data_IF_987510919601
#
_entry.id   IF_987510919601
#
_cell.length_a   1.000
_cell.length_b   1.000
_cell.length_c   1.000
_cell.angle_alpha   90.00
_cell.angle_beta   90.00
_cell.angle_gamma   90.00
#
_symmetry.space_group_name_H-M   'P 1'
#
loop_
_entity.id
_entity.type
_entity.pdbx_description
1 polymer ?
#
# COMPACT_ATOMS: atom_id res chain seq x y z
N UNK A 1 -13.49 -11.41 1.86
CA UNK A 1 -13.04 -10.78 4.02
C UNK A 1 -12.25 -9.62 3.84
N UNK A 2 -12.91 -8.48 4.10
CA UNK A 2 -12.44 -6.94 3.99
C UNK A 2 -11.50 -6.97 5.63
N UNK A 3 -10.36 -6.33 5.12
CA UNK A 3 -9.60 -6.16 6.72
C UNK A 3 -8.76 -4.92 6.54
N UNK A 4 -9.17 -3.58 8.06
CA UNK A 4 -8.84 -2.59 8.01
C UNK A 4 -7.73 -2.18 8.77
N UNK A 5 -6.39 -1.60 8.57
CA UNK A 5 -5.33 -1.39 8.61
C UNK A 5 -4.97 0.24 9.41
N UNK A 6 -4.79 0.70 10.48
CA UNK A 6 -5.30 1.66 10.97
C UNK A 6 -3.88 2.30 10.84
N UNK A 7 -3.72 3.55 10.17
CA UNK A 7 -2.47 4.43 9.46
C UNK A 7 -2.38 5.93 9.68
N UNK A 8 -1.54 6.18 10.74
CA UNK A 8 -1.56 8.05 10.72
C UNK A 8 -1.72 8.55 9.40
N UNK A 9 -1.29 8.17 8.30
CA UNK A 9 -1.59 8.84 6.94
C UNK A 9 -2.96 8.23 6.55
N UNK A 10 -3.67 7.46 6.83
CA UNK A 10 -4.90 7.25 6.56
C UNK A 10 -5.33 5.36 6.43
N UNK A 11 -6.39 4.90 7.41
CA UNK A 11 -6.76 3.54 7.45
C UNK A 11 -6.73 3.19 5.85
N UNK A 12 -5.78 2.08 5.92
CA UNK A 12 -5.57 1.16 4.62
C UNK A 12 -6.43 0.04 4.78
N UNK A 13 -7.62 -0.20 3.36
CA UNK A 13 -8.83 -1.58 3.75
C UNK A 13 -7.83 -2.65 2.81
N UNK A 14 -7.79 -3.33 3.26
CA UNK A 14 -7.92 -4.49 2.14
C UNK A 14 -8.68 -5.37 1.68
N UNK A 15 -9.45 -5.64 0.51
CA UNK A 15 -10.55 -6.07 -0.37
C UNK A 15 -10.30 -7.21 -0.83
N UNK A 16 -11.07 -7.64 -1.38
CA UNK A 16 -11.21 -9.26 -2.25
C UNK A 16 -10.44 -8.79 -3.63
N UNK A 17 -10.81 -8.00 -3.97
CA UNK A 17 -10.52 -7.11 -5.24
C UNK A 17 -8.91 -5.79 -5.56
N UNK A 18 -8.73 -5.56 -3.98
CA UNK A 18 -7.07 -4.79 -3.92
C UNK A 18 -7.52 -3.86 -2.41
N UNK A 19 -7.05 -2.54 -3.03
CA UNK A 19 -7.03 -2.11 -1.27
C UNK A 19 -7.17 -0.91 -2.06
N UNK A 20 -7.47 0.11 -0.61
CA UNK A 20 -8.12 2.07 -0.74
C UNK A 20 -7.84 2.26 0.59
N UNK A 21 -7.19 3.59 0.67
CA UNK A 21 -7.11 4.28 1.66
C UNK A 21 -7.89 5.54 1.11
N UNK A 22 -8.00 6.48 2.51
CA UNK A 22 -8.77 7.81 2.28
C UNK A 22 -7.73 8.60 3.35
N UNK A 23 -7.04 9.24 2.61
CA UNK A 23 -5.81 9.96 3.09
C UNK A 23 -6.33 11.25 4.60
N UNK A 24 -5.40 11.21 5.34
CA UNK A 24 -5.50 11.74 6.16
C UNK A 24 -4.07 11.87 7.68
N UNK A 25 -4.29 12.68 8.57
CA UNK A 25 -2.93 12.96 9.50
C UNK A 25 -2.01 13.86 8.16
N UNK A 26 -0.70 13.88 8.70
CA UNK A 26 0.06 14.78 8.09
C UNK A 26 1.27 13.97 7.05
N UNK A 27 0.89 14.99 6.12
CA UNK A 27 1.79 14.11 4.37
C UNK A 27 2.59 14.93 4.13
N UNK A 28 3.00 15.91 4.89
CA UNK A 28 4.22 17.16 4.31
C UNK A 28 5.55 16.75 3.92
N UNK A 29 5.77 15.83 4.89
CA UNK A 29 7.75 15.26 5.02
C UNK A 29 7.69 14.07 3.77
N UNK A 30 6.22 13.62 3.21
CA UNK A 30 6.54 12.38 2.22
C UNK A 30 6.25 13.42 0.97
N UNK A 31 4.95 14.58 1.01
CA UNK A 31 5.26 14.92 -0.47
C UNK A 31 5.89 16.02 -0.63
N UNK A 32 7.14 16.42 0.43
CA UNK A 32 8.15 17.34 0.25
C UNK A 32 9.49 16.34 -0.34
N UNK A 33 9.20 14.74 -0.04
CA UNK A 33 10.57 14.06 -0.90
C UNK A 33 10.29 13.10 -2.12
N UNK A 34 8.46 12.95 -2.34
CA UNK A 34 7.96 12.27 -3.24
C UNK A 34 7.24 12.77 -4.01
N UNK A 35 7.27 12.57 -5.28
CA UNK A 35 5.51 13.56 -5.94
C UNK A 35 4.67 12.33 -5.81
N UNK A 36 3.16 13.46 -5.62
CA UNK A 36 2.32 13.03 -5.70
C UNK A 36 1.63 11.72 -6.19
N UNK A 37 1.84 12.05 -7.61
CA UNK A 37 1.66 10.62 -8.50
C UNK A 37 2.40 9.83 -8.47
N UNK A 38 3.30 9.29 -7.84
CA UNK A 38 3.76 7.91 -7.15
C UNK A 38 3.21 7.79 -6.18
N UNK A 39 2.30 8.54 -5.12
CA UNK A 39 1.55 7.66 -4.14
C UNK A 39 -0.10 7.30 -4.59
N UNK A 40 0.22 5.86 -3.63
CA UNK A 40 -0.88 5.18 -4.26
C UNK A 40 -1.95 5.12 -3.37
N UNK A 41 -3.55 5.59 -3.24
CA UNK A 41 -4.23 5.47 -3.09
C UNK A 41 -5.27 4.02 -2.58
N UNK A 42 -5.56 3.84 -4.22
CA UNK A 42 -6.31 2.30 -4.50
C UNK A 42 -6.03 1.86 -5.16
N UNK A 43 -5.47 0.43 -5.49
CA UNK A 43 -5.09 -0.12 -6.67
C UNK A 43 -6.14 -1.47 -6.93
N UNK A 44 -6.07 -2.78 -7.74
CA UNK A 44 -7.19 -3.29 -7.96
C UNK A 44 -5.76 -4.55 -8.34
N UNK A 45 -6.18 -5.75 -7.74
CA UNK A 45 -5.31 -6.56 -8.06
C UNK A 45 -4.76 -7.14 -9.23
N UNK A 46 -5.56 -6.49 -10.26
CA UNK A 46 -5.94 -7.12 -11.50
C UNK A 46 -4.55 -6.00 -12.33
N UNK A 47 -4.26 -4.79 -11.58
CA UNK A 47 -2.94 -3.69 -11.88
C UNK A 47 -2.01 -4.28 -11.58
N UNK A 48 -1.80 -4.71 -10.42
CA UNK A 48 -0.55 -4.96 -9.53
C UNK A 48 0.56 -6.50 -10.49
N UNK A 49 1.53 -6.08 -11.16
CA UNK A 49 2.33 -7.28 -11.65
C UNK A 49 2.93 -7.30 -10.60
N UNK A 50 3.56 -6.62 -9.52
CA UNK A 50 4.43 -6.69 -8.50
C UNK A 50 4.37 -5.89 -7.06
N UNK A 51 4.72 -6.91 -6.00
CA UNK A 51 4.40 -6.35 -4.44
C UNK A 51 5.92 -6.28 -4.18
N UNK A 52 6.31 -5.04 -2.82
CA UNK A 52 7.45 -4.86 -2.43
C UNK A 52 7.46 -4.80 -1.36
N UNK A 53 8.16 -4.97 -0.04
CA UNK A 53 7.87 -4.62 1.45
C UNK A 53 9.31 -3.59 1.44
N UNK A 54 9.18 -2.54 1.83
CA UNK A 54 10.39 -1.53 2.07
C UNK A 54 10.16 -1.26 3.47
N UNK A 55 11.35 -1.85 4.85
CA UNK A 55 11.22 -1.32 5.83
C UNK A 55 11.94 -0.12 6.48
N UNK A 56 12.82 -0.28 5.98
CA UNK A 56 14.08 0.12 6.06
C UNK A 56 14.01 2.30 5.89
N UNK A 57 13.30 2.70 5.77
CA UNK A 57 13.23 4.02 5.15
C UNK A 57 12.61 4.71 6.50
N UNK A 58 12.98 6.12 6.45
CA UNK A 58 12.19 6.61 6.96
C UNK A 58 10.73 6.59 7.33
N UNK A 59 10.06 6.93 6.00
CA UNK A 59 8.73 6.68 5.98
C UNK A 59 8.75 4.65 4.98
N UNK A 60 8.03 3.93 5.98
CA UNK A 60 7.99 2.57 6.06
C UNK A 60 6.90 2.85 5.12
N UNK A 61 6.98 1.40 3.87
CA UNK A 61 5.84 1.59 2.55
C UNK A 61 5.99 0.24 2.03
N UNK A 62 4.53 -0.08 1.35
CA UNK A 62 4.29 -0.95 0.91
C UNK A 62 4.85 -0.78 -1.01
N UNK A 63 5.29 -1.02 -1.79
CA UNK A 63 5.71 -1.05 -3.39
C UNK A 63 4.86 -2.04 -3.94
N UNK A 64 3.97 -1.15 -5.01
CA UNK A 64 3.30 -2.10 -5.62
C UNK A 64 3.76 -1.41 -7.24
N UNK A 65 3.97 -2.52 -8.23
CA UNK A 65 4.19 -2.24 -9.42
C UNK A 65 3.09 -2.61 -10.07
N UNK A 66 2.75 -1.12 -11.11
CA UNK A 66 1.84 -1.18 -12.00
C UNK A 66 2.07 -0.52 -13.81
N UNK A 67 1.25 -0.98 -14.23
CA UNK A 67 2.32 -0.42 -15.50
C UNK A 67 3.79 -0.12 -15.78
N UNK A 68 4.36 -1.29 -15.00
CA UNK A 68 5.75 -1.09 -15.48
C UNK A 68 6.39 -0.14 -14.24
N UNK A 69 5.64 0.88 -13.62
CA UNK A 69 6.21 1.65 -12.68
C UNK A 69 5.88 1.37 -10.99
N UNK A 70 6.93 1.62 -10.06
CA UNK A 70 6.58 1.43 -8.58
C UNK A 70 5.89 2.64 -7.84
N UNK A 71 4.90 2.21 -7.69
CA UNK A 71 4.30 2.89 -6.39
C UNK A 71 4.15 2.84 -4.88
N UNK A 72 3.78 3.84 -4.66
CA UNK A 72 4.16 3.64 -2.92
C UNK A 72 3.04 3.53 -2.77
N UNK A 73 2.57 2.56 -1.52
CA UNK A 73 1.46 2.91 -0.35
C UNK A 73 2.27 3.04 1.19
N UNK A 74 2.59 4.20 1.22
CA UNK A 74 3.28 4.85 2.62
C UNK A 74 2.93 4.62 3.72
N UNK A 75 3.37 4.08 4.63
CA UNK A 75 2.69 4.27 6.10
C UNK A 75 3.80 5.02 7.66
N UNK A 76 3.77 5.78 8.69
CA UNK A 76 3.96 6.32 9.60
C UNK A 76 5.02 5.37 10.21
N UNK A 77 6.22 5.55 11.20
CA UNK A 77 6.77 4.75 11.81
C UNK A 77 5.88 4.70 12.99
N UNK A 78 6.09 3.21 13.76
CA UNK A 78 4.70 2.04 14.13
C UNK A 78 3.59 2.23 13.34
N UNK A 79 3.03 2.19 12.65
CA UNK A 79 2.05 1.97 11.76
C UNK A 79 2.07 0.44 11.29
N UNK A 80 0.79 -0.40 11.18
CA UNK A 80 1.02 -1.69 11.27
C UNK A 80 0.98 -2.62 9.45
N UNK A 81 2.85 -1.65 9.01
CA UNK A 81 2.74 -1.73 7.58
C UNK A 81 3.25 -3.39 7.27
N UNK A 82 3.81 -3.91 8.33
CA UNK A 82 4.40 -5.56 7.64
C UNK A 82 2.67 -6.25 7.92
N UNK A 83 1.77 -6.00 8.89
CA UNK A 83 0.76 -6.63 8.59
C UNK A 83 -0.50 -6.59 7.58
N UNK A 84 0.41 -5.21 7.11
CA UNK A 84 -0.92 -5.09 6.08
C UNK A 84 -0.17 -5.78 4.66
N UNK A 85 1.12 -5.51 5.00
CA UNK A 85 1.91 -6.25 3.73
C UNK A 85 1.33 -7.69 3.65
N UNK A 86 1.52 -8.73 4.99
CA UNK A 86 1.40 -10.25 4.55
C UNK A 86 -0.12 -9.99 4.39
N UNK A 87 -1.10 -9.12 4.43
CA UNK A 87 -2.36 -9.52 4.22
C UNK A 87 -2.59 -9.17 2.66
N UNK A 88 -2.00 -8.19 2.61
CA UNK A 88 -2.10 -7.76 0.71
C UNK A 88 -1.16 -8.61 -0.13
N UNK A 89 0.10 -9.19 0.21
CA UNK A 89 1.24 -10.20 -0.18
C UNK A 89 -0.28 -11.38 -0.32
N UNK A 90 -0.78 -12.16 0.72
CA UNK A 90 -1.10 -13.32 0.50
C UNK A 90 -2.83 -13.29 0.07
N UNK A 91 -3.55 -11.86 -0.11
CA UNK A 91 -4.71 -11.62 -0.93
C UNK A 91 -4.17 -11.69 -2.27
N UNK A 92 -3.27 -11.12 -2.76
CA UNK A 92 -2.41 -10.90 -4.06
C UNK A 92 -1.92 -11.90 -4.59
N UNK A 93 -1.90 -12.84 -3.69
CA UNK A 93 -1.39 -14.50 -4.64
C UNK A 93 -2.55 -15.63 -4.59
N UNK A 94 -3.60 -15.34 -3.74
CA UNK A 94 -4.82 -15.80 -4.13
C UNK A 94 -5.36 -15.72 -5.23
N UNK A 95 -5.66 -14.33 -5.64
CA UNK A 95 -6.17 -13.47 -6.35
C UNK A 95 -5.17 -14.27 -8.33
N UNK A 96 -4.07 -14.11 -8.32
CA UNK A 96 -3.42 -14.92 -9.08
C UNK A 96 -3.15 -16.33 -9.30
N UNK A 97 -3.61 -17.05 -8.15
CA UNK A 97 -3.89 -18.78 -8.18
C UNK A 97 -5.49 -18.85 -9.04
N UNK A 98 -6.43 -17.93 -9.00
CA UNK A 98 -7.33 -18.02 -9.17
C UNK A 98 -8.12 -17.11 -10.65
N UNK A 99 -7.00 -16.77 -11.05
CA UNK A 99 -7.48 -15.98 -12.64
C UNK A 99 -5.75 -15.97 -13.53
#
# INVERSE_FOLDING_TARGET
MEKEFKSQLGNVKTTEKGLKRKKSGDWENILSEYPEEKIIDEARFAEIEGLKLEEGSVHPCIKLRIEDEWHYLFFQVNDPVEKCWNRLRYMFQAWHQNH
#
